data_IF_774644902200
#
_entry.id   IF_774644902200
#
_cell.length_a   1.000
_cell.length_b   1.000
_cell.length_c   1.000
_cell.angle_alpha   90.00
_cell.angle_beta   90.00
_cell.angle_gamma   90.00
#
_symmetry.space_group_name_H-M   'P 1'
#
loop_
_entity.id
_entity.type
_entity.pdbx_description
1 polymer ?
#
# COMPACT_ATOMS: atom_id res chain seq x y z
N UNK A 1 -9.83 -23.80 -4.72
CA UNK A 1 -9.91 -23.24 -3.77
C UNK A 1 -9.24 -21.57 -4.27
N UNK A 2 -9.40 -20.60 -3.97
CA UNK A 2 -8.51 -19.59 -4.09
C UNK A 2 -9.26 -18.63 -2.63
N UNK A 3 -8.68 -18.16 -2.22
CA UNK A 3 -8.49 -16.51 -1.70
C UNK A 3 -7.53 -15.52 -1.93
N UNK A 4 -8.09 -14.40 -1.46
CA UNK A 4 -7.05 -13.20 -1.86
C UNK A 4 -7.03 -12.36 -0.84
N UNK A 5 -5.48 -11.71 -0.42
CA UNK A 5 -5.38 -10.97 0.52
C UNK A 5 -5.18 -9.92 0.00
N UNK A 6 -5.84 -8.82 0.67
CA UNK A 6 -6.10 -7.43 0.30
C UNK A 6 -5.47 -6.95 1.85
N UNK A 7 -4.53 -5.52 1.27
CA UNK A 7 -4.14 -4.21 2.43
C UNK A 7 -4.88 -3.35 1.74
N UNK A 8 -6.03 -2.92 2.47
CA UNK A 8 -6.52 -1.77 2.56
C UNK A 8 -5.99 -0.37 3.33
N UNK A 9 -5.71 0.74 2.78
CA UNK A 9 -5.27 1.65 2.86
C UNK A 9 -5.75 2.80 2.97
N UNK A 10 -5.86 4.09 4.46
CA UNK A 10 -6.36 4.88 4.38
C UNK A 10 -5.57 6.05 3.40
N UNK A 11 -6.44 6.62 2.19
CA UNK A 11 -5.65 7.34 1.22
C UNK A 11 -4.97 8.49 1.58
N UNK A 12 -5.62 9.18 2.44
CA UNK A 12 -4.88 10.75 3.23
C UNK A 12 -3.75 10.36 4.04
N UNK A 13 -3.57 8.92 4.57
CA UNK A 13 -2.69 8.59 5.36
C UNK A 13 -2.61 7.12 5.34
N UNK A 14 -1.73 6.70 4.45
CA UNK A 14 -1.69 5.19 3.53
C UNK A 14 -0.73 4.71 4.73
N UNK A 15 0.49 5.32 5.04
CA UNK A 15 1.45 4.66 6.16
C UNK A 15 0.68 4.73 7.53
N UNK A 16 0.26 5.33 8.28
CA UNK A 16 -0.39 5.40 9.53
C UNK A 16 -2.03 4.09 9.65
N UNK A 17 -2.48 3.98 8.66
CA UNK A 17 -3.53 3.62 8.79
C UNK A 17 -3.77 2.39 7.65
N UNK A 18 -3.92 1.46 8.19
CA UNK A 18 -3.79 0.20 6.98
C UNK A 18 -4.45 -1.23 7.75
N UNK A 19 -5.06 -2.22 6.59
CA UNK A 19 -5.62 -3.45 7.28
C UNK A 19 -5.19 -4.85 6.12
N UNK A 20 -4.51 -5.92 6.43
CA UNK A 20 -4.19 -7.04 5.94
C UNK A 20 -5.63 -7.66 5.96
N UNK A 21 -6.61 -8.20 4.91
CA UNK A 21 -7.67 -8.67 4.68
C UNK A 21 -7.92 -10.16 3.62
N UNK A 22 -8.13 -11.08 4.35
CA UNK A 22 -7.60 -12.23 3.50
C UNK A 22 -9.35 -12.79 3.19
N UNK A 23 -9.99 -12.60 2.50
CA UNK A 23 -10.96 -13.05 1.88
C UNK A 23 -11.22 -14.17 0.24
N UNK A 24 -12.11 -15.20 0.76
CA UNK A 24 -12.08 -15.98 -0.14
C UNK A 24 -12.80 -15.34 -1.46
N UNK A 25 -12.45 -16.13 -2.79
CA UNK A 25 -12.69 -15.78 -4.17
C UNK A 25 -14.63 -16.10 -4.53
N UNK A 26 -14.99 -16.62 -3.21
CA UNK A 26 -16.64 -16.62 -3.53
C UNK A 26 -17.09 -15.84 -2.71
N UNK A 27 -16.56 -14.90 -2.14
CA UNK A 27 -17.25 -14.16 -1.14
C UNK A 27 -17.71 -13.14 -1.97
N UNK A 28 -18.71 -12.56 -1.60
CA UNK A 28 -18.68 -11.21 -2.42
C UNK A 28 -18.33 -9.76 -1.99
N UNK A 29 -18.49 -8.61 -3.21
CA UNK A 29 -17.83 -7.32 -2.73
C UNK A 29 -18.34 -7.17 -1.43
N UNK A 30 -19.62 -7.02 -1.02
CA UNK A 30 -20.45 -6.73 -0.08
C UNK A 30 -19.82 -7.19 1.51
N UNK A 31 -19.68 -8.46 1.22
CA UNK A 31 -19.21 -9.04 2.60
C UNK A 31 -17.31 -8.34 2.82
N UNK A 32 -16.69 -8.52 1.50
CA UNK A 32 -15.25 -7.82 2.04
C UNK A 32 -15.60 -6.43 2.67
N UNK A 33 -16.52 -5.27 2.15
CA UNK A 33 -16.67 -4.39 2.37
C UNK A 33 -17.44 -4.57 4.30
N UNK A 34 -18.09 -5.41 4.52
CA UNK A 34 -18.33 -5.79 6.01
C UNK A 34 -17.78 -5.57 6.33
N UNK A 35 -15.98 -5.90 6.30
CA UNK A 35 -15.12 -6.01 7.33
C UNK A 35 -14.15 -5.17 7.12
N UNK A 36 -14.40 -4.05 6.07
CA UNK A 36 -13.19 -3.84 6.06
C UNK A 36 -13.88 -2.08 7.03
N UNK A 37 -14.96 -1.40 7.13
CA UNK A 37 -15.24 -0.63 7.47
C UNK A 37 -15.46 -0.93 9.25
N UNK A 38 -15.58 -1.63 9.51
CA UNK A 38 -15.63 -1.42 11.13
C UNK A 38 -14.29 -1.74 11.94
N UNK A 39 -13.03 -2.34 11.13
CA UNK A 39 -11.82 -2.17 11.11
C UNK A 39 -11.22 -1.32 11.06
N UNK A 40 -11.39 -0.39 10.45
CA UNK A 40 -10.94 1.17 10.53
C UNK A 40 -12.03 2.40 10.67
N UNK A 41 -13.02 1.75 11.62
CA UNK A 41 -13.66 2.76 12.41
C UNK A 41 -14.63 3.13 11.54
N UNK A 42 -15.36 2.88 10.54
CA UNK A 42 -16.47 3.27 9.95
C UNK A 42 -17.63 2.39 10.03
N UNK A 43 -18.93 2.90 10.06
CA UNK A 43 -20.04 2.32 10.46
C UNK A 43 -20.44 1.90 8.93
N UNK A 44 -22.01 1.05 8.60
CA UNK A 44 -22.47 0.38 7.36
C UNK A 44 -23.72 1.39 6.56
N UNK A 45 -23.89 3.30 6.92
CA UNK A 45 -24.89 3.75 6.94
C UNK A 45 -24.56 4.31 5.93
N UNK A 46 -23.78 4.76 5.29
CA UNK A 46 -23.70 5.55 4.04
C UNK A 46 -23.37 4.74 2.72
N UNK A 47 -24.20 5.13 1.60
CA UNK A 47 -23.51 4.69 -0.03
C UNK A 47 -22.04 4.57 -0.20
N UNK A 48 -21.64 3.40 -1.14
CA UNK A 48 -20.24 3.36 -1.45
C UNK A 48 -20.01 2.67 -2.32
N UNK A 49 -18.94 2.88 -3.22
CA UNK A 49 -18.74 1.71 -4.26
C UNK A 49 -17.28 1.41 -4.11
N UNK A 50 -17.18 0.07 -5.09
CA UNK A 50 -15.58 -0.24 -4.85
C UNK A 50 -15.03 0.05 -6.78
N UNK A 51 -13.87 0.99 -6.94
CA UNK A 51 -13.79 0.62 -8.60
C UNK A 51 -12.58 0.34 -8.88
N UNK A 52 -12.16 0.63 -9.94
CA UNK A 52 -10.72 -0.08 -10.61
C UNK A 52 -9.85 1.24 -10.39
N UNK A 53 -8.05 0.60 -10.23
CA UNK A 53 -7.00 1.74 -9.65
C UNK A 53 -7.17 2.53 -8.86
N UNK A 54 -6.69 3.98 -8.98
CA UNK A 54 -7.35 5.26 -8.79
C UNK A 54 -8.42 6.28 -9.37
N UNK A 55 -9.36 5.55 -10.01
CA UNK A 55 -10.24 6.33 -10.27
C UNK A 55 -11.20 6.92 -9.69
N UNK A 56 -11.54 6.18 -8.69
CA UNK A 56 -12.53 7.06 -7.31
C UNK A 56 -13.72 7.25 -8.80
N UNK A 57 -14.29 8.41 -8.62
CA UNK A 57 -15.21 8.66 -9.12
C UNK A 57 -15.31 8.73 -10.87
N UNK A 58 -14.02 8.78 -10.97
CA UNK A 58 -13.64 8.42 -12.91
C UNK A 58 -13.42 6.84 -13.13
N UNK A 59 -13.87 5.95 -12.60
CA UNK A 59 -13.34 4.79 -12.66
C UNK A 59 -14.13 4.18 -13.29
N UNK A 60 -13.72 3.45 -14.82
CA UNK A 60 -14.84 3.18 -15.66
C UNK A 60 -15.65 2.03 -15.56
N UNK A 61 -15.27 1.17 -13.97
CA UNK A 61 -16.00 0.07 -13.71
C UNK A 61 -16.26 0.47 -12.09
N UNK A 62 -17.95 0.27 -11.89
CA UNK A 62 -18.09 0.91 -10.24
C UNK A 62 -18.69 -0.31 -10.14
N UNK A 63 -18.39 -0.78 -8.90
CA UNK A 63 -19.48 -2.20 -8.34
C UNK A 63 -20.03 -1.17 -7.12
N UNK A 64 -21.13 -0.86 -6.98
CA UNK A 64 -22.03 -0.43 -6.13
C UNK A 64 -22.34 -0.85 -4.98
N UNK A 65 -22.56 -0.02 -4.03
CA UNK A 65 -23.29 -0.96 -3.07
C UNK A 65 -25.09 -1.49 -3.28
N UNK A 66 -25.55 -2.49 -2.86
CA UNK A 66 -26.69 -2.93 -3.44
C UNK A 66 -27.55 -2.05 -3.48
N UNK A 67 -27.93 -0.75 -2.41
CA UNK A 67 -29.14 0.01 -2.35
C UNK A 67 -28.83 1.24 -3.21
N UNK A 68 -27.37 1.40 -3.24
CA UNK A 68 -27.51 2.04 -4.75
C UNK A 68 -27.62 2.03 -6.04
N UNK A 69 -27.24 0.82 -6.34
CA UNK A 69 -27.60 -0.22 -7.19
C UNK A 69 -29.22 -0.14 -7.63
N UNK A 70 -29.86 -0.60 -6.76
CA UNK A 70 -31.53 -0.69 -7.06
C UNK A 70 -31.87 1.12 -7.01
N UNK A 71 -31.46 1.82 -6.84
CA UNK A 71 -32.15 2.67 -6.72
C UNK A 71 -31.51 3.48 -8.82
N UNK A 72 -30.25 2.97 -8.92
CA UNK A 72 -29.33 3.34 -10.00
C UNK A 72 -30.22 2.64 -11.21
N UNK A 73 -31.02 1.63 -11.28
CA UNK A 73 -31.24 1.14 -11.80
C UNK A 73 -33.17 1.69 -12.65
N UNK A 74 -33.18 2.69 -12.07
CA UNK A 74 -34.84 3.71 -11.94
C UNK A 74 -34.14 4.14 -13.29
N UNK A 75 -33.09 4.89 -13.27
CA UNK A 75 -32.54 5.80 -14.41
C UNK A 75 -31.78 5.46 -15.79
N UNK A 76 -31.79 6.31 -16.74
CA UNK A 76 -31.80 6.07 -18.17
C UNK A 76 -30.63 5.17 -18.38
N UNK A 77 -30.55 4.32 -18.40
CA UNK A 77 -29.17 3.61 -19.16
C UNK A 77 -28.12 3.74 -20.08
N UNK A 78 -28.88 4.91 -20.99
CA UNK A 78 -28.25 5.39 -21.99
C UNK A 78 -27.66 6.84 -22.12
N UNK A 79 -27.31 7.23 -21.22
CA UNK A 79 -26.60 8.33 -20.39
C UNK A 79 -25.35 7.80 -19.41
N UNK A 80 -25.08 6.65 -19.31
CA UNK A 80 -24.25 6.10 -18.67
C UNK A 80 -22.84 6.01 -19.63
N UNK A 81 -21.48 6.11 -19.19
CA UNK A 81 -20.04 6.14 -19.80
C UNK A 81 -19.27 4.77 -19.21
N UNK A 82 -19.95 4.59 -17.77
CA UNK A 82 -19.32 3.66 -16.91
C UNK A 82 -20.31 2.63 -16.69
N UNK A 83 -19.41 1.70 -16.54
CA UNK A 83 -19.72 0.13 -16.37
C UNK A 83 -20.12 -0.28 -14.75
N UNK A 84 -21.31 -0.38 -14.31
CA UNK A 84 -21.87 0.09 -12.77
C UNK A 84 -22.27 -1.94 -12.66
N UNK A 85 -22.17 -2.30 -11.75
CA UNK A 85 -22.57 -3.84 -11.29
C UNK A 85 -22.90 -3.65 -9.97
N UNK A 86 -23.91 -4.39 -9.08
CA UNK A 86 -23.74 -4.74 -7.64
C UNK A 86 -22.98 -5.28 -6.78
N UNK A 87 -22.64 -4.68 -5.68
CA UNK A 87 -21.33 -5.75 -5.62
C UNK A 87 -21.84 -6.63 -3.93
N UNK A 88 -23.19 -6.76 -4.14
CA UNK A 88 -24.47 -8.06 -3.55
C UNK A 88 -24.34 -8.87 -4.15
N UNK A 89 -23.63 -9.19 -5.65
CA UNK A 89 -23.95 -10.45 -6.74
C UNK A 89 -22.74 -10.48 -7.07
N UNK A 90 -21.43 -9.31 -7.58
CA UNK A 90 -20.39 -9.75 -8.08
C UNK A 90 -19.34 -10.47 -6.97
N UNK A 91 -18.75 -11.54 -7.30
CA UNK A 91 -17.56 -12.21 -6.21
C UNK A 91 -16.53 -11.59 -6.38
N UNK A 92 -15.67 -11.45 -5.24
CA UNK A 92 -14.11 -11.10 -4.89
C UNK A 92 -13.37 -11.69 -6.27
N UNK A 93 -13.91 -13.42 -6.65
CA UNK A 93 -12.98 -13.57 -8.03
C UNK A 93 -13.79 -13.46 -8.94
N UNK A 94 -14.81 -12.65 -9.21
CA UNK A 94 -15.12 -12.41 -10.17
C UNK A 94 -14.92 -11.04 -10.37
N UNK A 95 -14.82 -10.10 -9.74
CA UNK A 95 -14.22 -8.92 -9.72
C UNK A 95 -12.79 -8.65 -10.12
N UNK A 96 -12.10 -9.25 -9.46
CA UNK A 96 -10.46 -9.77 -9.62
C UNK A 96 -10.20 -10.35 -11.13
N UNK A 97 -11.32 -10.99 -12.00
CA UNK A 97 -11.12 -12.04 -13.12
C UNK A 97 -11.66 -10.28 -14.45
N UNK A 98 -12.67 -9.57 -13.63
CA UNK A 98 -13.41 -8.93 -14.93
C UNK A 98 -12.28 -7.48 -14.74
N UNK A 99 -11.19 -6.82 -14.01
CA UNK A 99 -10.51 -5.98 -13.69
C UNK A 99 -9.22 -6.43 -14.03
N UNK A 100 -9.10 -8.00 -14.35
CA UNK A 100 -7.92 -8.29 -14.92
C UNK A 100 -6.91 -8.09 -13.33
N UNK A 101 -7.43 -7.95 -11.99
CA UNK A 101 -5.99 -7.61 -11.12
C UNK A 101 -5.24 -9.11 -10.85
N UNK A 102 -3.61 -8.74 -11.27
CA UNK A 102 -2.92 -9.21 -10.90
C UNK A 102 -2.72 -8.90 -9.34
N UNK A 103 -1.33 -9.73 -8.81
CA UNK A 103 -0.93 -9.34 -7.44
C UNK A 103 -0.45 -8.35 -7.45
N UNK A 104 -0.74 -7.52 -6.41
CA UNK A 104 -0.49 -5.94 -6.30
C UNK A 104 -1.22 -4.69 -7.53
N UNK A 105 -2.04 -5.36 -8.21
CA UNK A 105 -2.48 -4.08 -8.50
C UNK A 105 -3.59 -3.49 -7.36
N UNK A 106 -4.47 -2.38 -7.93
CA UNK A 106 -5.04 -1.81 -6.84
C UNK A 106 -6.71 -1.66 -7.08
N UNK A 107 -7.57 -1.29 -6.16
CA UNK A 107 -8.79 -1.00 -6.56
C UNK A 107 -9.03 0.07 -5.28
N UNK A 108 -9.77 1.08 -5.98
CA UNK A 108 -10.48 2.18 -4.96
C UNK A 108 -11.67 1.63 -3.78
N UNK A 109 -11.74 2.18 -3.10
CA UNK A 109 -13.09 1.87 -1.79
C UNK A 109 -13.32 3.67 -1.79
N UNK A 110 -14.42 3.77 -2.11
CA UNK A 110 -15.05 5.17 -1.77
C UNK A 110 -16.33 4.59 -0.85
N UNK A 111 -16.32 5.63 0.50
CA UNK A 111 -17.51 5.71 1.36
C UNK A 111 -17.95 6.52 1.92
N UNK A 112 -19.21 7.14 2.15
CA UNK A 112 -19.98 8.18 2.08
C UNK A 112 -19.60 8.86 1.45
N UNK A 113 -20.34 9.56 0.15
CA UNK A 113 -20.31 10.39 -0.74
C UNK A 113 -20.27 11.98 -0.36
N UNK A 114 -20.75 12.44 1.22
CA UNK A 114 -20.87 13.44 1.90
C UNK A 114 -19.03 13.70 2.55
N UNK A 115 -18.68 12.80 3.00
CA UNK A 115 -17.30 12.79 3.37
C UNK A 115 -16.37 12.64 2.80
N UNK A 116 -16.59 11.89 1.64
CA UNK A 116 -15.58 11.13 0.59
C UNK A 116 -14.39 10.73 1.33
N UNK A 117 -15.06 9.26 2.45
CA UNK A 117 -13.64 8.57 2.80
C UNK A 117 -12.84 7.60 1.70
N UNK A 118 -11.99 7.43 1.29
CA UNK A 118 -10.98 7.13 0.52
C UNK A 118 -10.00 5.93 1.15
N UNK A 119 -10.28 5.06 0.02
CA UNK A 119 -9.32 4.22 0.74
C UNK A 119 -9.01 3.55 -0.78
N UNK A 120 -7.97 2.39 -1.03
CA UNK A 120 -7.51 1.52 -1.73
C UNK A 120 -6.63 0.67 -0.93
N UNK A 121 -7.12 -0.66 -2.29
CA UNK A 121 -6.84 -1.96 -1.85
C UNK A 121 -6.02 -2.60 -2.55
N UNK A 122 -4.69 -3.33 -1.87
CA UNK A 122 -3.98 -3.36 -2.97
C UNK A 122 -3.83 -5.21 -2.60
N UNK A 123 -4.31 -5.66 -3.94
CA UNK A 123 -3.91 -7.67 -4.23
C UNK A 123 -2.31 -7.69 -3.58
N UNK A 124 -2.20 -8.24 -2.19
CA UNK A 124 -0.79 -8.17 -2.15
C UNK A 124 -0.77 -10.43 -2.33
N UNK A 125 -1.91 -10.95 -2.16
CA UNK A 125 -1.67 -12.15 -2.35
C UNK A 125 -2.77 -12.71 -3.01
N UNK A 126 -2.64 -14.06 -4.46
CA UNK A 126 -3.50 -15.29 -4.20
C UNK A 126 -2.96 -16.10 -3.42
N UNK A 127 -3.85 -16.31 -2.33
CA UNK A 127 -3.87 -17.78 -2.08
C UNK A 127 -4.72 -19.06 -2.46
N UNK A 128 -3.93 -20.29 -3.18
CA UNK A 128 -4.40 -21.22 -4.25
C UNK A 128 -5.01 -21.97 -3.25
N UNK A 129 -4.25 -22.23 -1.65
CA UNK A 129 -4.43 -23.00 -0.56
C UNK A 129 -5.84 -22.99 0.26
N UNK A 130 -6.10 -22.11 0.13
CA UNK A 130 -7.14 -21.38 1.14
C UNK A 130 -8.31 -21.57 0.42
N UNK A 131 -9.46 -21.74 0.87
CA UNK A 131 -11.32 -22.02 0.86
C UNK A 131 -11.54 -20.89 0.08
N UNK A 132 -11.94 -21.00 -1.04
CA UNK A 132 -12.54 -20.50 -1.57
C UNK A 132 -14.02 -19.73 -1.15
N UNK A 133 -14.70 -19.92 0.24
CA UNK A 133 -15.82 -19.39 0.77
C UNK A 133 -14.88 -19.08 2.40
N UNK A 134 -13.80 -18.46 2.26
CA UNK A 134 -13.18 -18.62 3.54
C UNK A 134 -13.91 -16.95 3.61
N UNK A 135 -14.65 -16.69 4.77
CA UNK A 135 -15.00 -15.47 5.71
C UNK A 135 -14.01 -14.74 5.42
N UNK A 136 -13.82 -13.05 5.51
CA UNK A 136 -13.13 -12.26 5.40
C UNK A 136 -12.30 -11.64 6.88
N UNK A 137 -11.47 -11.95 6.82
CA UNK A 137 -10.56 -11.95 8.43
C UNK A 137 -9.56 -11.30 8.11
N UNK A 138 -9.13 -9.65 9.13
CA UNK A 138 -8.20 -8.79 9.00
C UNK A 138 -7.21 -9.95 9.98
N UNK A 139 -5.69 -10.10 9.16
CA UNK A 139 -4.80 -10.75 9.63
C UNK A 139 -3.34 -9.95 10.05
N UNK A 140 -3.42 -8.73 9.65
CA UNK A 140 -2.45 -7.33 9.93
C UNK A 140 -3.01 -6.16 10.06
N UNK A 141 -2.43 -5.49 11.09
CA UNK A 141 -3.14 -4.12 11.44
C UNK A 141 -2.36 -3.17 11.18
N UNK A 142 -2.40 -2.05 11.08
CA UNK A 142 -1.25 -0.69 11.44
C UNK A 142 -2.45 0.48 12.10
N UNK A 143 -2.17 1.43 13.18
CA UNK A 143 -3.03 2.38 13.19
C UNK A 143 -4.15 2.07 13.72
N UNK A 144 -4.61 3.41 14.75
CA UNK A 144 -5.64 3.37 14.99
C UNK A 144 -7.19 3.36 14.43
N UNK A 145 -8.27 3.41 14.58
CA UNK A 145 -9.45 3.22 14.00
C UNK A 145 -9.44 4.65 13.89
N UNK A 146 -10.85 4.79 12.61
CA UNK A 146 -11.45 6.50 12.31
C UNK A 146 -12.20 6.61 13.88
N UNK A 147 -12.04 7.58 14.99
CA UNK A 147 -12.43 7.59 15.71
C UNK A 147 -13.62 8.62 16.05
N UNK A 148 -13.34 9.40 14.84
CA UNK A 148 -14.57 10.88 14.92
C UNK A 148 -15.45 10.56 13.25
N UNK A 149 -16.75 10.22 13.84
CA UNK A 149 -17.28 10.37 12.90
C UNK A 149 -18.50 11.74 12.73
N UNK A 150 -17.96 12.45 13.48
CA UNK A 150 -18.68 14.06 13.44
C UNK A 150 -17.47 15.12 14.03
N UNK A 151 -16.25 15.10 12.91
CA UNK A 151 -16.54 16.72 13.39
C UNK A 151 -16.03 17.42 11.83
N UNK A 152 -17.24 18.62 11.80
CA UNK A 152 -17.17 19.38 10.07
C UNK A 152 -15.95 19.40 9.86
N UNK A 153 -15.43 19.34 8.24
CA UNK A 153 -14.35 19.48 7.13
C UNK A 153 -14.14 21.06 8.05
N UNK A 154 -13.28 21.09 8.85
CA UNK A 154 -12.89 22.17 8.92
C UNK A 154 -12.46 22.94 7.96
N UNK A 155 -13.11 23.64 7.01
CA UNK A 155 -12.94 24.59 5.83
C UNK A 155 -11.25 25.28 6.60
N UNK A 156 -10.05 24.76 5.84
CA UNK A 156 -8.96 25.31 5.80
C UNK A 156 -7.83 25.03 6.92
N UNK A 157 -7.12 24.23 6.67
CA UNK A 157 -5.91 23.81 6.05
C UNK A 157 -5.19 22.86 5.67
N UNK A 158 -4.43 22.89 4.41
CA UNK A 158 -3.67 22.10 3.27
C UNK A 158 -3.18 20.61 4.66
N UNK A 159 -3.66 19.62 3.97
CA UNK A 159 -2.72 18.05 4.60
C UNK A 159 -1.99 18.21 5.64
N UNK A 160 -1.50 17.89 6.49
CA UNK A 160 -0.25 17.98 7.44
C UNK A 160 0.75 17.71 6.48
N UNK A 161 1.74 18.32 5.92
CA UNK A 161 2.67 18.09 5.38
C UNK A 161 2.84 16.43 5.97
N UNK A 162 3.34 15.44 4.34
CA UNK A 162 4.03 14.77 4.61
C UNK A 162 5.28 14.85 6.05
N UNK A 163 5.17 13.39 6.41
CA UNK A 163 6.06 13.28 7.72
C UNK A 163 7.46 14.42 7.61
N UNK A 164 7.40 15.37 8.12
CA UNK A 164 8.41 15.69 8.29
C UNK A 164 9.95 14.58 9.24
N UNK A 165 10.65 14.53 8.36
CA UNK A 165 12.17 15.61 7.52
C UNK A 165 11.93 15.36 5.86
N UNK A 166 11.37 14.18 5.69
CA UNK A 166 11.26 13.58 4.39
C UNK A 166 10.94 14.86 3.39
N UNK A 167 10.03 15.70 3.05
CA UNK A 167 9.64 16.31 2.41
C UNK A 167 10.61 17.71 1.93
N UNK A 168 11.28 17.75 3.66
CA UNK A 168 12.51 19.43 3.27
C UNK A 168 13.84 18.58 2.61
N UNK A 169 13.56 17.34 2.54
CA UNK A 169 14.85 16.93 1.16
C UNK A 169 14.38 16.13 0.16
N UNK A 170 13.27 15.54 0.34
CA UNK A 170 13.12 14.63 -0.86
C UNK A 170 12.25 15.64 -1.92
N UNK A 171 12.43 15.67 -3.32
CA UNK A 171 11.42 16.28 -4.30
C UNK A 171 9.73 15.13 -3.91
N UNK A 172 9.37 16.14 -4.68
CA UNK A 172 7.52 15.22 -4.52
C UNK A 172 7.84 14.37 -5.83
N UNK A 173 8.96 13.85 -6.88
CA UNK A 173 9.06 13.03 -7.43
C UNK A 173 10.08 11.95 -7.34
N UNK A 174 10.41 11.02 -8.17
CA UNK A 174 11.11 9.64 -8.16
C UNK A 174 12.92 10.43 -7.87
N UNK A 175 13.67 9.76 -7.14
CA UNK A 175 14.52 10.35 -7.25
C UNK A 175 15.70 9.77 -7.85
N UNK A 176 16.26 10.00 -8.54
CA UNK A 176 17.41 9.16 -9.89
C UNK A 176 18.25 8.63 -8.44
N UNK A 177 18.63 7.25 -8.81
CA UNK A 177 19.54 6.87 -8.29
C UNK A 177 20.93 7.60 -8.21
N UNK A 178 21.55 8.29 -9.27
CA UNK A 178 22.61 8.59 -9.36
C UNK A 178 23.19 10.09 -8.24
N UNK A 179 21.73 10.20 -8.02
CA UNK A 179 21.47 11.69 -7.29
C UNK A 179 21.25 11.24 -5.35
N UNK A 180 20.64 9.85 -4.93
CA UNK A 180 20.56 9.30 -3.48
C UNK A 180 21.88 9.52 -2.89
N UNK A 181 22.88 9.52 -3.11
CA UNK A 181 24.30 9.83 -2.19
C UNK A 181 24.33 11.13 -1.79
N UNK A 182 23.43 11.84 -2.96
CA UNK A 182 24.22 13.17 -2.76
C UNK A 182 23.14 13.90 -1.75
N UNK A 183 21.78 13.10 -0.92
CA UNK A 183 20.93 13.43 -0.20
C UNK A 183 21.17 13.99 1.05
N UNK A 184 23.21 12.86 1.17
CA UNK A 184 23.85 13.16 2.48
C UNK A 184 24.30 14.29 2.82
N UNK A 185 24.56 15.44 1.90
CA UNK A 185 25.20 16.97 1.82
C UNK A 185 24.37 17.25 2.45
N UNK A 186 22.75 17.27 2.55
CA UNK A 186 21.88 18.18 3.30
C UNK A 186 21.36 17.89 4.86
N UNK A 187 21.51 19.06 5.87
CA UNK A 187 21.68 19.23 6.99
C UNK A 187 21.28 18.30 7.71
N UNK A 188 19.97 18.02 7.29
CA UNK A 188 19.33 16.65 8.42
C UNK A 188 19.42 14.98 7.76
N UNK A 189 20.17 14.80 7.04
CA UNK A 189 20.25 13.51 6.26
C UNK A 189 21.83 13.02 7.05
N UNK A 190 21.55 11.59 7.91
CA UNK A 190 22.70 10.69 9.22
C UNK A 190 23.28 10.17 7.69
N UNK A 191 22.82 9.29 6.94
CA UNK A 191 22.45 8.42 6.18
C UNK A 191 21.51 8.26 4.90
N UNK A 192 22.24 7.56 3.54
CA UNK A 192 21.21 7.09 3.02
C UNK A 192 22.22 5.91 2.52
N UNK A 193 21.07 4.83 2.17
CA UNK A 193 21.79 3.77 2.04
C UNK A 193 21.15 2.99 0.56
N UNK A 194 21.70 3.35 -0.57
CA UNK A 194 20.74 2.99 -1.56
C UNK A 194 20.22 1.19 -1.63
N UNK A 195 19.80 0.57 -1.87
CA UNK A 195 19.34 -0.88 -2.20
C UNK A 195 19.04 -0.96 -3.40
N UNK A 196 19.24 -2.05 -3.68
CA UNK A 196 19.67 -2.57 -5.14
C UNK A 196 18.31 -2.96 -5.68
N UNK A 197 18.33 -2.44 -6.83
CA UNK A 197 16.86 -1.89 -7.77
C UNK A 197 16.82 -3.20 -8.91
N UNK A 198 15.64 -4.17 -8.61
CA UNK A 198 15.35 -5.41 -9.41
C UNK A 198 14.93 -4.72 -10.65
N UNK A 199 15.01 -5.55 -11.62
CA UNK A 199 13.91 -5.60 -12.44
C UNK A 199 13.09 -6.35 -12.13
N UNK A 200 11.86 -6.08 -11.58
CA UNK A 200 10.94 -6.67 -11.32
C UNK A 200 10.45 -7.10 -12.63
N UNK A 201 9.20 -8.41 -12.80
CA UNK A 201 8.75 -8.83 -13.95
C UNK A 201 8.13 -7.57 -14.43
N UNK A 202 7.60 -6.38 -14.02
CA UNK A 202 6.96 -5.59 -13.73
C UNK A 202 7.31 -3.90 -15.05
N UNK A 203 8.66 -4.70 -15.52
CA UNK A 203 8.97 -3.27 -16.74
C UNK A 203 9.93 -2.40 -16.13
N UNK A 204 9.92 -1.99 -14.76
CA UNK A 204 10.62 -0.50 -14.37
C UNK A 204 11.40 -0.98 -13.05
N UNK A 205 12.56 -0.50 -12.76
CA UNK A 205 13.68 -0.37 -12.26
C UNK A 205 12.66 0.29 -10.87
N UNK A 206 12.05 -0.27 -10.20
CA UNK A 206 12.00 -0.35 -8.57
C UNK A 206 13.05 0.14 -7.64
N UNK A 207 13.73 1.42 -7.67
CA UNK A 207 14.86 1.68 -7.04
C UNK A 207 14.22 1.90 -5.06
N UNK A 208 15.40 1.31 -4.38
CA UNK A 208 15.14 1.47 -3.34
C UNK A 208 16.30 2.02 -2.28
N UNK A 209 15.54 2.59 -1.25
CA UNK A 209 16.82 3.40 -0.49
C UNK A 209 16.15 3.27 0.86
N UNK A 210 17.48 3.08 2.14
CA UNK A 210 16.91 3.65 2.78
C UNK A 210 17.74 5.35 3.13
N UNK A 211 16.53 5.79 3.67
CA UNK A 211 17.25 7.41 4.49
C UNK A 211 17.04 7.33 5.93
N UNK A 212 18.27 8.17 6.70
CA UNK A 212 18.13 8.28 8.33
C UNK A 212 18.50 9.47 8.49
N UNK A 213 17.52 9.79 9.47
CA UNK A 213 17.91 11.50 10.03
C UNK A 213 18.14 10.92 11.20
N UNK A 214 18.12 12.22 12.25
CA UNK A 214 18.98 11.92 14.09
C UNK A 214 18.20 11.42 14.48
N UNK A 215 16.30 11.29 14.31
CA UNK A 215 15.79 10.93 15.60
C UNK A 215 14.51 9.80 14.42
N UNK A 216 15.06 9.33 13.33
CA UNK A 216 13.75 8.49 12.21
C UNK A 216 15.29 8.08 11.19
N UNK A 217 13.88 6.57 11.11
CA UNK A 217 15.04 6.43 9.28
C UNK A 217 13.16 5.96 8.74
N UNK A 218 13.73 5.25 7.22
CA UNK A 218 12.47 5.24 6.30
C UNK A 218 13.05 4.28 5.68
N UNK A 219 12.92 3.18 5.31
CA UNK A 219 13.05 2.19 4.43
C UNK A 219 11.55 3.09 3.39
N UNK A 220 12.26 3.24 1.67
CA UNK A 220 11.88 3.67 0.86
C UNK A 220 11.50 3.03 -0.73
N UNK A 221 10.32 2.93 -1.60
CA UNK A 221 10.41 2.29 -2.32
C UNK A 221 9.96 3.58 -3.32
N UNK A 222 10.71 3.69 -4.49
CA UNK A 222 11.30 4.90 -5.32
C UNK A 222 10.81 4.32 -6.93
N UNK A 223 10.16 4.83 -7.56
CA UNK A 223 9.06 4.38 -8.37
C UNK A 223 8.43 5.52 -9.03
N UNK A 224 8.50 5.63 -10.43
CA UNK A 224 8.02 6.97 -11.09
C UNK A 224 6.30 7.16 -11.42
N UNK A 225 5.43 7.88 -11.06
CA UNK A 225 6.20 9.10 -10.85
C UNK A 225 7.07 10.14 -9.60
N UNK A 226 6.86 9.05 -8.08
CA UNK A 226 6.96 9.49 -6.71
C UNK A 226 8.32 8.74 -5.97
N UNK A 227 7.49 8.75 -4.74
CA UNK A 227 7.75 7.40 -3.97
C UNK A 227 7.18 7.24 -2.71
N UNK A 228 7.31 5.94 -1.96
CA UNK A 228 6.26 6.01 -0.98
C UNK A 228 7.32 4.77 0.09
N UNK A 229 6.79 5.54 1.61
CA UNK A 229 7.22 5.15 2.43
C UNK A 229 6.74 3.56 2.64
N UNK A 230 7.88 2.60 2.93
CA UNK A 230 7.05 1.08 3.22
C UNK A 230 7.58 0.69 4.70
N UNK A 231 8.28 1.71 5.19
CA UNK A 231 8.68 1.31 6.75
C UNK A 231 9.17 2.45 7.05
N UNK A 232 9.01 2.69 8.51
CA UNK A 232 9.34 3.83 9.14
C UNK A 232 10.09 3.38 10.65
N UNK A 233 11.04 3.68 11.18
CA UNK A 233 12.02 3.07 12.05
C UNK A 233 11.99 4.51 13.13
N UNK A 234 11.44 4.01 14.40
CA UNK A 234 11.33 5.47 15.42
C UNK A 234 12.65 5.32 15.61
N UNK A 235 13.42 6.55 15.71
CA UNK A 235 14.78 6.38 16.26
C UNK A 235 14.94 7.34 18.25
N UNK A 236 13.80 7.45 18.51
CA UNK A 236 13.85 7.88 19.55
C UNK A 236 14.58 7.27 20.78
N UNK A 237 15.01 7.75 21.96
CA UNK A 237 16.02 7.02 22.62
C UNK A 237 17.36 5.79 21.50
N UNK A 238 17.56 6.10 20.69
CA UNK A 238 18.46 5.57 19.73
C UNK A 238 19.43 6.28 19.57
N UNK A 239 20.60 5.91 20.03
CA UNK A 239 21.98 6.37 19.04
C UNK A 239 22.11 6.16 18.05
N UNK A 240 22.89 7.12 17.14
CA UNK A 240 22.91 6.74 15.26
C UNK A 240 22.84 5.80 14.78
N UNK A 241 23.76 4.83 15.57
CA UNK A 241 24.27 3.87 14.90
C UNK A 241 23.08 2.25 15.14
N UNK A 242 22.29 2.49 16.43
CA UNK A 242 21.37 1.84 16.88
C UNK A 242 19.96 2.10 15.92
N UNK A 243 20.02 3.47 15.54
CA UNK A 243 18.69 3.43 14.07
C UNK A 243 19.49 2.98 13.18
N UNK A 244 20.43 3.48 12.71
CA UNK A 244 21.36 2.27 11.46
C UNK A 244 20.89 0.94 11.46
N UNK A 245 21.30 0.53 12.65
CA UNK A 245 20.92 -1.02 12.70
C UNK A 245 19.70 -1.57 12.79
N UNK A 246 18.62 -0.79 13.19
CA UNK A 246 17.49 -0.87 12.84
C UNK A 246 16.79 -1.00 11.53
N UNK A 247 17.31 0.25 11.16
CA UNK A 247 16.71 0.42 9.66
C UNK A 247 17.50 -0.67 8.54
N UNK A 248 18.40 -1.23 8.60
CA UNK A 248 19.28 -2.17 8.09
C UNK A 248 18.20 -3.20 8.14
N UNK A 249 18.12 -4.10 9.54
CA UNK A 249 16.91 -4.98 10.03
C UNK A 249 15.63 -4.94 9.38
N UNK A 250 15.17 -3.42 9.41
CA UNK A 250 13.90 -3.21 8.13
C UNK A 250 14.28 -3.83 7.00
N UNK A 251 15.21 -2.98 6.11
CA UNK A 251 15.23 -3.23 4.96
C UNK A 251 15.39 -5.16 4.77
N UNK A 252 16.29 -5.47 5.42
CA UNK A 252 16.13 -7.23 5.32
C UNK A 252 15.15 -7.71 5.28
N UNK A 253 14.17 -7.11 6.30
CA UNK A 253 12.97 -7.93 6.33
C UNK A 253 11.84 -7.56 5.35
N UNK A 254 12.67 -6.29 4.66
CA UNK A 254 11.33 -5.82 3.36
C UNK A 254 12.22 -7.01 2.00
N UNK A 255 13.32 -7.11 2.12
CA UNK A 255 14.03 -7.44 1.26
C UNK A 255 13.39 -8.96 1.21
N UNK A 256 13.35 -9.73 2.62
CA UNK A 256 12.61 -10.52 2.50
C UNK A 256 11.12 -10.50 1.66
N UNK A 257 10.13 -9.87 2.42
CA UNK A 257 8.89 -9.14 2.19
C UNK A 257 8.57 -9.17 0.21
N UNK A 258 10.12 -8.78 -0.23
CA UNK A 258 9.78 -8.59 -2.08
C UNK A 258 10.13 -10.00 -2.44
N UNK A 259 11.00 -10.63 -1.86
CA UNK A 259 11.10 -11.89 -2.60
C UNK A 259 9.92 -13.28 -2.67
N UNK A 260 9.34 -13.37 -1.14
CA UNK A 260 8.16 -14.00 -1.43
C UNK A 260 7.19 -13.33 -2.27
N UNK A 261 6.99 -12.25 -2.41
CA UNK A 261 5.91 -10.68 -3.08
C UNK A 261 6.09 -11.21 -4.82
N UNK A 262 7.62 -11.51 -5.24
CA UNK A 262 7.61 -11.98 -6.83
C UNK A 262 7.99 -13.00 -6.95
N UNK A 263 8.02 -14.21 -5.98
CA UNK A 263 8.20 -15.28 -5.76
C UNK A 263 6.42 -15.84 -6.73
N UNK A 264 5.82 -15.22 -5.71
CA UNK A 264 4.30 -15.20 -6.06
C UNK A 264 3.88 -15.56 -7.47
N UNK A 265 4.57 -13.70 -8.16
CA UNK A 265 3.98 -13.55 -9.41
C UNK A 265 4.39 -14.16 -10.52
N UNK A 266 6.10 -14.08 -10.47
CA UNK A 266 6.32 -15.24 -11.85
C UNK A 266 6.12 -16.40 -11.98
N UNK A 267 5.85 -17.35 -10.77
CA UNK A 267 5.89 -18.98 -10.71
C UNK A 267 7.47 -19.26 -10.69
N UNK A 268 8.08 -18.37 -10.81
CA UNK A 268 9.91 -18.60 -10.36
C UNK A 268 10.07 -17.88 -8.83
N UNK A 269 10.37 -18.53 -7.71
CA UNK A 269 10.91 -18.20 -6.43
C UNK A 269 11.67 -17.36 -7.00
N UNK A 270 12.06 -15.96 -6.60
CA UNK A 270 13.32 -15.70 -6.39
C UNK A 270 14.22 -16.95 -5.15
N UNK A 271 15.11 -16.67 -6.07
CA UNK A 271 16.15 -18.34 -5.57
C UNK A 271 16.71 -17.42 -4.16
N UNK A 272 16.86 -18.21 -3.02
CA UNK A 272 17.31 -17.36 -2.09
C UNK A 272 19.02 -16.73 -2.28
N UNK A 273 19.65 -16.94 -3.28
CA UNK A 273 20.54 -16.19 -4.27
C UNK A 273 20.44 -14.94 -4.45
N UNK A 274 18.48 -14.32 -4.91
CA UNK A 274 18.50 -13.23 -4.97
C UNK A 274 18.30 -12.21 -3.75
N UNK A 275 17.82 -12.63 -2.64
CA UNK A 275 17.65 -12.11 -1.02
C UNK A 275 18.91 -12.18 -0.83
N UNK A 276 19.86 -12.97 -1.10
CA UNK A 276 20.86 -12.92 -0.76
C UNK A 276 22.12 -11.63 -1.66
N UNK A 277 21.68 -11.43 -2.86
CA UNK A 277 22.52 -10.77 -3.51
C UNK A 277 22.28 -9.09 -2.83
N UNK A 278 20.41 -9.33 -2.94
CA UNK A 278 20.08 -7.46 -2.14
C UNK A 278 20.88 -7.46 -0.83
N UNK A 279 21.20 -8.57 0.64
CA UNK A 279 21.82 -8.35 1.59
C UNK A 279 23.46 -7.90 1.23
N UNK A 280 23.84 -8.77 0.03
CA UNK A 280 25.40 -8.39 -0.13
C UNK A 280 25.43 -7.09 -0.51
N UNK A 281 24.54 -6.48 -1.00
CA UNK A 281 24.69 -4.82 -1.61
C UNK A 281 24.01 -3.75 -0.26
N UNK A 282 23.19 -4.25 0.38
CA UNK A 282 23.38 -3.47 1.99
C UNK A 282 24.50 -3.95 2.72
N UNK A 283 25.24 -4.71 2.70
CA UNK A 283 26.40 -5.34 3.62
C UNK A 283 27.52 -4.00 2.62
N UNK A 284 27.39 -4.21 1.92
CA UNK A 284 28.90 -3.55 0.57
C UNK A 284 28.56 -2.07 0.91
N UNK A 285 27.38 -0.97 1.40
CA UNK A 285 27.11 -0.22 1.46
C UNK A 285 27.60 0.35 3.22
N UNK A 286 27.43 -0.90 4.02
CA UNK A 286 27.60 -0.40 5.54
C UNK A 286 28.74 -0.55 5.37
N UNK A 287 29.67 -1.57 5.09
CA UNK A 287 31.01 -1.66 4.65
C UNK A 287 31.54 -0.16 4.39
N UNK A 288 30.99 0.25 3.23
CA UNK A 288 31.70 2.01 2.88
C UNK A 288 31.49 2.90 3.62
N UNK A 289 30.15 2.79 4.58
CA UNK A 289 30.45 3.52 5.84
C UNK A 289 30.69 3.46 6.96
N UNK A 290 31.60 2.39 6.93
CA UNK A 290 32.23 2.14 8.47
C UNK A 290 31.39 0.66 9.04
N UNK A 291 30.40 0.46 8.87
CA UNK A 291 29.82 0.11 9.78
C UNK A 291 29.36 -1.81 9.18
N UNK A 292 30.62 -2.73 9.05
CA UNK A 292 30.43 -3.80 8.66
C UNK A 292 30.30 -4.82 9.67
N UNK A 293 29.88 -4.60 10.75
CA UNK A 293 29.72 -5.14 11.71
C UNK A 293 28.03 -5.30 11.93
N UNK A 294 27.03 -4.38 11.37
CA UNK A 294 25.68 -4.27 11.35
C UNK A 294 25.13 -5.50 10.27
#
# INVERSE_FOLDING_TARGET
MTAYRFRIKFDPDPTSLWRDIVVGADRTITELQSSINPAVGLDQGHLWFVGEDEGYWDSAVKYQCPQEYEESLSGDPLLRTERIENAGDVTIGEMTRQLGLEQYDRICYLYDYGDEWRFYAILKEVLSDEPSDKEPAIVKEKGDPINDQHDPPETGESDPPLPEPLYSVLPETAVPVADLRGLEERDRVVHVIPLLSLETGFGAVCERFAIQFEDTGYVIENFQPGWQIVEEVDGVDKTEEELLAALADAAREWHAEIAEISGAVTGQHFDDETVEAMHVELEAELERKGYDHL
#
